data_IF_582676010307
#
_entry.id   IF_582676010307
#
_cell.length_a   1.000
_cell.length_b   1.000
_cell.length_c   1.000
_cell.angle_alpha   90.00
_cell.angle_beta   90.00
_cell.angle_gamma   90.00
#
_symmetry.space_group_name_H-M   'P 1'
#
loop_
_entity.id
_entity.type
_entity.pdbx_description
1 polymer ?
#
# COMPACT_ATOMS: atom_id res chain seq x y z
N UNK A 1 8.14 16.69 -6.14
CA UNK A 1 7.36 14.89 -5.55
C UNK A 1 7.65 13.83 -6.93
N UNK A 2 8.11 13.12 -6.03
CA UNK A 2 9.11 11.83 -7.46
C UNK A 2 7.91 11.50 -7.80
N UNK A 3 7.92 11.26 -9.00
CA UNK A 3 6.92 9.86 -9.67
C UNK A 3 6.74 8.45 -9.03
N UNK A 4 8.16 7.89 -8.67
CA UNK A 4 8.41 6.74 -7.65
C UNK A 4 7.75 6.60 -6.96
N UNK A 5 7.24 7.85 -6.33
CA UNK A 5 6.62 7.39 -4.73
C UNK A 5 5.04 7.46 -4.93
N UNK A 6 5.10 8.20 -5.81
CA UNK A 6 2.86 8.04 -6.66
C UNK A 6 3.05 6.53 -7.46
N UNK A 7 3.81 6.28 -7.68
CA UNK A 7 3.79 4.87 -8.80
C UNK A 7 3.51 3.78 -7.59
N UNK A 8 4.55 3.86 -6.35
CA UNK A 8 4.39 2.62 -5.33
C UNK A 8 3.24 2.65 -5.01
N UNK A 9 2.53 3.94 -4.30
CA UNK A 9 1.47 4.21 -3.67
C UNK A 9 0.34 3.23 -4.75
N UNK A 10 0.33 3.56 -5.80
CA UNK A 10 -0.48 3.32 -6.46
C UNK A 10 -0.41 1.67 -7.32
N UNK A 11 0.56 1.11 -7.10
CA UNK A 11 1.07 -0.16 -7.53
C UNK A 11 0.43 -1.09 -5.92
N UNK A 12 0.63 -1.05 -4.94
CA UNK A 12 0.55 -0.83 -3.35
C UNK A 12 -1.72 -1.02 -3.16
N UNK A 13 -1.92 -0.15 -3.66
CA UNK A 13 -3.07 0.51 -3.82
C UNK A 13 -3.91 -0.60 -4.77
N UNK A 14 -3.94 -0.62 -6.23
CA UNK A 14 -3.69 -1.75 -7.02
C UNK A 14 -4.12 -2.54 -6.95
N UNK A 15 -2.56 -3.53 -5.84
CA UNK A 15 -2.26 -5.07 -5.75
C UNK A 15 -3.65 -5.75 -4.52
N UNK A 16 -3.65 -4.66 -3.46
CA UNK A 16 -4.83 -4.15 -2.71
C UNK A 16 -6.48 -5.04 -2.76
N UNK A 17 -6.27 -3.70 -3.99
CA UNK A 17 -8.03 -4.13 -4.75
C UNK A 17 -7.76 -5.57 -5.40
N UNK A 18 -6.59 -5.96 -6.37
CA UNK A 18 -6.59 -7.21 -6.59
C UNK A 18 -6.89 -8.27 -5.81
N UNK A 19 -6.48 -8.22 -4.33
CA UNK A 19 -6.34 -9.51 -3.54
C UNK A 19 -7.91 -9.35 -2.73
N UNK A 20 -8.62 -8.62 -3.28
CA UNK A 20 -10.13 -8.39 -2.90
C UNK A 20 -10.58 -7.34 -1.76
N UNK A 21 -9.49 -6.71 -1.13
CA UNK A 21 -9.47 -5.48 0.05
C UNK A 21 -10.25 -4.49 -1.41
N UNK A 22 -11.38 -4.69 -0.92
CA UNK A 22 -12.30 -3.17 -1.23
C UNK A 22 -13.24 -2.56 -0.47
N UNK A 23 -13.44 -1.70 -0.27
CA UNK A 23 -14.27 -0.14 0.21
C UNK A 23 -15.62 -0.64 0.55
N UNK A 24 -15.70 -1.76 0.15
CA UNK A 24 -17.64 -2.53 0.38
C UNK A 24 -17.78 -2.49 1.89
N UNK A 25 -16.87 -2.33 2.49
CA UNK A 25 -17.05 -2.84 4.30
C UNK A 25 -16.15 -1.44 5.29
N UNK A 26 -17.29 -0.93 5.67
CA UNK A 26 -16.13 -0.66 6.96
C UNK A 26 -15.09 -0.51 7.44
N UNK A 27 -15.22 -2.37 7.48
CA UNK A 27 -13.89 -3.15 8.65
C UNK A 27 -12.62 -3.08 7.30
N UNK A 28 -12.70 -3.27 6.33
CA UNK A 28 -11.63 -3.29 5.18
C UNK A 28 -11.12 -2.33 5.11
N UNK A 29 -11.53 -0.78 4.94
CA UNK A 29 -10.95 0.66 5.20
C UNK A 29 -9.35 -0.06 6.53
N UNK A 30 -10.26 -0.15 7.26
CA UNK A 30 -9.02 -0.45 8.59
C UNK A 30 -7.78 -1.09 8.16
N UNK A 31 -8.46 -2.37 7.64
CA UNK A 31 -6.89 -3.34 7.07
C UNK A 31 -6.06 -2.76 5.92
N UNK A 32 -7.32 -1.98 4.84
CA UNK A 32 -6.05 -1.45 3.63
C UNK A 32 -5.64 -0.28 4.20
N UNK A 33 -5.95 0.68 5.17
CA UNK A 33 -4.40 1.43 6.01
C UNK A 33 -3.99 0.99 6.52
N UNK A 34 -3.59 -0.29 7.46
CA UNK A 34 -3.03 -0.62 8.13
C UNK A 34 -1.79 -1.35 7.58
N UNK A 35 -2.54 -1.90 6.23
CA UNK A 35 -1.77 -2.97 5.09
C UNK A 35 -1.19 -1.69 3.88
N UNK A 36 -1.83 -1.28 3.75
CA UNK A 36 -0.89 -0.14 3.22
C UNK A 36 0.67 0.90 3.80
N UNK A 37 -0.13 0.72 5.28
CA UNK A 37 1.28 1.95 6.08
C UNK A 37 2.00 0.26 6.16
N UNK A 38 2.16 -1.01 6.50
CA UNK A 38 2.90 -1.88 6.54
C UNK A 38 3.69 -1.96 5.43
N UNK A 39 3.11 -2.07 3.82
CA UNK A 39 4.26 -2.38 3.07
C UNK A 39 4.59 -0.40 2.69
N UNK A 40 4.27 0.34 2.88
CA UNK A 40 5.47 1.64 2.83
C UNK A 40 6.29 1.58 3.76
N UNK A 41 6.11 0.99 4.37
CA UNK A 41 7.31 0.76 6.03
C UNK A 41 8.45 -0.19 5.52
N UNK A 42 7.55 -1.37 5.15
CA UNK A 42 8.73 -2.63 4.17
C UNK A 42 9.51 -1.96 3.39
N UNK A 43 8.68 -1.45 2.63
CA UNK A 43 9.38 -0.95 1.20
C UNK A 43 10.49 0.08 1.63
N UNK A 44 10.12 1.16 2.47
CA UNK A 44 11.01 2.05 2.74
C UNK A 44 11.93 1.52 3.37
N UNK A 45 12.28 0.25 4.19
CA UNK A 45 13.08 -0.53 5.07
C UNK A 45 14.03 -0.90 3.70
N UNK A 46 13.40 -1.96 2.79
CA UNK A 46 14.27 -2.69 1.53
C UNK A 46 15.11 -1.40 1.17
N UNK A 47 14.41 -0.35 0.96
CA UNK A 47 15.36 0.86 0.15
C UNK A 47 16.81 1.34 0.48
N UNK A 48 16.84 1.09 2.18
CA UNK A 48 17.87 1.41 2.67
C UNK A 48 19.15 0.56 2.98
N UNK A 49 18.87 -0.79 2.25
CA UNK A 49 19.77 -1.95 2.67
C UNK A 49 20.71 -2.47 1.34
N UNK A 50 20.80 -1.85 0.53
CA UNK A 50 20.58 -2.03 -0.88
C UNK A 50 22.62 -0.85 -1.04
#
# INVERSE_FOLDING_TARGET
YGLDLELQKLVIHGMLHLLGYDHIKKQDKDIMEQKESYYYDKLRRTQQGG
#
